data_IF_649885205382
#
_entry.id   IF_649885205382
#
_cell.length_a   1.000
_cell.length_b   1.000
_cell.length_c   1.000
_cell.angle_alpha   90.00
_cell.angle_beta   90.00
_cell.angle_gamma   90.00
#
_symmetry.space_group_name_H-M   'P 1'
#
loop_
_entity.id
_entity.type
_entity.pdbx_description
1 polymer ?
#
# COMPACT_ATOMS: atom_id res chain seq x y z
N UNK A 1 -16.16 -25.61 -20.76
CA UNK A 1 -14.61 -25.70 -20.85
C UNK A 1 -14.39 -24.10 -20.62
N UNK A 2 -13.85 -23.66 -19.65
CA UNK A 2 -13.67 -22.34 -18.89
C UNK A 2 -12.13 -22.42 -19.54
N UNK A 3 -11.66 -21.22 -20.46
CA UNK A 3 -10.66 -21.05 -21.20
C UNK A 3 -9.75 -20.64 -19.33
N UNK A 4 -8.49 -21.47 -19.60
CA UNK A 4 -7.63 -20.93 -18.78
C UNK A 4 -7.04 -20.06 -19.21
N UNK A 5 -7.16 -18.36 -18.15
CA UNK A 5 -6.22 -17.28 -18.03
C UNK A 5 -5.37 -17.35 -17.74
N UNK A 6 -3.98 -17.48 -18.79
CA UNK A 6 -2.58 -17.74 -18.05
C UNK A 6 -1.85 -16.31 -17.99
N UNK A 7 -2.86 -14.86 -17.91
CA UNK A 7 -2.37 -13.38 -18.36
C UNK A 7 -3.35 -12.73 -18.97
N UNK A 8 -3.58 -11.64 -18.08
CA UNK A 8 -4.00 -10.47 -18.43
C UNK A 8 -4.14 -9.84 -19.09
N UNK A 9 -4.59 -9.43 -21.04
CA UNK A 9 -4.06 -8.61 -21.82
C UNK A 9 -4.02 -7.60 -21.42
N UNK A 10 -2.28 -6.91 -21.73
CA UNK A 10 -2.00 -5.64 -22.03
C UNK A 10 -2.87 -4.49 -22.10
N UNK A 11 -3.76 -4.56 -23.08
CA UNK A 11 -5.06 -3.80 -23.26
C UNK A 11 -5.98 -3.62 -22.22
N UNK A 12 -6.52 -4.50 -21.26
CA UNK A 12 -6.92 -4.70 -20.45
C UNK A 12 -6.37 -3.92 -19.14
N UNK A 13 -5.09 -4.01 -18.75
CA UNK A 13 -4.10 -3.68 -18.08
C UNK A 13 -4.56 -1.76 -17.98
N UNK A 14 -4.47 -1.43 -19.54
CA UNK A 14 -4.14 0.06 -19.74
C UNK A 14 -5.72 0.61 -19.90
N UNK A 15 -7.03 -0.49 -19.61
CA UNK A 15 -8.07 0.08 -19.48
C UNK A 15 -8.50 0.41 -18.38
N UNK A 16 -7.60 -0.53 -17.34
CA UNK A 16 -8.23 -0.43 -15.72
C UNK A 16 -7.50 0.76 -15.13
N UNK A 17 -6.14 0.83 -16.18
CA UNK A 17 -5.32 1.88 -15.16
C UNK A 17 -5.61 3.47 -16.02
N UNK A 18 -6.12 3.73 -17.19
CA UNK A 18 -6.90 4.91 -17.12
C UNK A 18 -8.43 5.09 -16.66
N UNK A 19 -8.97 3.98 -16.22
CA UNK A 19 -9.83 4.34 -15.48
C UNK A 19 -10.16 4.51 -14.04
N UNK A 20 -9.09 3.75 -13.42
CA UNK A 20 -7.87 4.51 -11.69
C UNK A 20 -7.69 5.48 -11.85
N UNK A 21 -6.96 6.26 -13.12
CA UNK A 21 -6.62 7.45 -13.21
C UNK A 21 -7.61 8.78 -13.51
N UNK A 22 -9.10 8.25 -13.31
CA UNK A 22 -9.60 8.99 -13.05
C UNK A 22 -10.37 9.67 -11.54
N UNK A 23 -10.62 10.95 -11.34
CA UNK A 23 -11.19 11.63 -10.05
C UNK A 23 -12.58 10.51 -10.04
N UNK A 24 -12.27 9.84 -8.82
CA UNK A 24 -13.71 9.02 -8.35
C UNK A 24 -13.97 9.30 -6.56
N UNK A 25 -14.86 9.12 -6.12
CA UNK A 25 -15.64 8.69 -4.68
C UNK A 25 -14.49 8.21 -4.43
N UNK A 26 -13.90 7.83 -2.92
CA UNK A 26 -13.55 6.63 -2.29
C UNK A 26 -14.43 5.59 -2.37
N UNK A 27 -15.34 5.43 -1.71
CA UNK A 27 -16.31 4.24 -2.02
C UNK A 27 -16.36 3.53 -3.37
N UNK A 28 -16.15 4.46 -4.54
CA UNK A 28 -16.96 4.15 -5.85
C UNK A 28 -15.35 3.73 -6.17
N UNK A 29 -13.93 4.07 -5.98
CA UNK A 29 -12.73 3.57 -6.54
C UNK A 29 -12.59 2.43 -5.73
N UNK A 30 -12.72 1.73 -4.39
CA UNK A 30 -12.29 1.41 -4.46
C UNK A 30 -13.80 -0.08 -4.47
N UNK A 31 -14.99 0.07 -4.71
CA UNK A 31 -15.68 -0.91 -5.46
C UNK A 31 -15.20 -1.52 -6.71
N UNK A 32 -14.24 -0.17 -7.35
CA UNK A 32 -13.82 -0.78 -8.81
C UNK A 32 -12.92 -1.38 -8.76
N UNK A 33 -11.88 -1.25 -8.13
CA UNK A 33 -10.65 -2.00 -7.41
C UNK A 33 -11.37 -3.11 -7.21
N UNK A 34 -12.08 -3.39 -6.03
CA UNK A 34 -12.14 -4.46 -5.82
C UNK A 34 -12.95 -5.47 -6.52
N UNK A 35 -13.84 -5.11 -8.02
CA UNK A 35 -14.10 -5.67 -8.86
C UNK A 35 -13.00 -6.31 -9.85
N UNK A 36 -11.83 -5.32 -10.00
CA UNK A 36 -10.65 -5.94 -11.23
C UNK A 36 -10.32 -6.93 -9.93
N UNK A 37 -10.13 -6.32 -9.07
CA UNK A 37 -9.06 -7.73 -8.07
C UNK A 37 -9.60 -8.93 -7.88
N UNK A 38 -10.86 -8.92 -8.17
CA UNK A 38 -11.78 -10.22 -7.91
C UNK A 38 -11.78 -11.21 -9.39
N UNK A 39 -11.41 -10.27 -10.05
CA UNK A 39 -11.14 -10.92 -11.80
C UNK A 39 -9.89 -11.68 -11.81
N UNK A 40 -9.08 -11.49 -11.13
CA UNK A 40 -7.55 -11.78 -11.37
C UNK A 40 -7.48 -12.53 -10.68
N UNK A 41 -7.12 -13.76 -11.18
CA UNK A 41 -6.58 -15.40 -10.50
C UNK A 41 -5.49 -15.07 -9.43
N UNK A 42 -5.33 -15.41 -8.31
CA UNK A 42 -3.64 -15.21 -7.48
C UNK A 42 -2.93 -15.40 -8.21
N UNK A 43 -2.57 -16.76 -8.83
CA UNK A 43 -1.51 -17.04 -9.56
C UNK A 43 -0.95 -16.19 -10.58
N UNK A 44 -1.90 -15.41 -10.92
CA UNK A 44 -1.51 -14.22 -12.11
C UNK A 44 -1.29 -12.99 -11.53
N UNK A 45 -1.92 -12.83 -10.07
CA UNK A 45 -1.37 -11.36 -9.81
C UNK A 45 -0.34 -11.49 -8.94
N UNK A 46 0.25 -12.50 -8.50
CA UNK A 46 1.75 -12.14 -8.53
C UNK A 46 2.66 -12.72 -9.04
N UNK A 47 2.73 -13.15 -10.03
CA UNK A 47 3.59 -13.54 -11.47
C UNK A 47 3.37 -12.68 -12.44
N UNK A 48 2.51 -11.75 -12.99
CA UNK A 48 2.23 -11.04 -13.75
C UNK A 48 2.73 -9.76 -13.69
N UNK A 49 4.03 -9.36 -14.54
CA UNK A 49 4.79 -8.22 -14.41
C UNK A 49 3.45 -6.83 -15.03
N UNK A 50 3.80 -5.38 -14.33
CA UNK A 50 2.61 -4.18 -14.88
C UNK A 50 1.44 -4.45 -14.24
N UNK A 51 1.17 -5.23 -12.85
CA UNK A 51 0.22 -5.18 -11.90
C UNK A 51 0.55 -4.52 -10.83
N UNK A 52 1.78 -3.60 -10.87
CA UNK A 52 2.29 -2.31 -9.81
C UNK A 52 1.12 -2.13 -9.33
N UNK A 53 1.05 -1.09 -10.46
CA UNK A 53 -0.71 0.42 -9.92
C UNK A 53 -2.11 -0.30 -9.53
N UNK A 54 -1.91 -1.73 -9.55
CA UNK A 54 -3.55 -1.86 -8.67
C UNK A 54 -2.71 -1.84 -7.07
N UNK A 55 -1.79 -2.81 -6.77
CA UNK A 55 -0.96 -2.12 -5.48
C UNK A 55 -1.19 -0.95 -5.03
N UNK A 56 -1.03 0.18 -5.74
CA UNK A 56 -0.35 1.66 -5.78
C UNK A 56 -2.01 2.03 -5.34
N UNK A 57 -2.91 1.52 -6.21
CA UNK A 57 -4.00 1.97 -6.11
C UNK A 57 -5.51 1.36 -4.97
N UNK A 58 -4.55 0.26 -4.47
CA UNK A 58 -4.73 -0.47 -3.30
C UNK A 58 -4.52 0.40 -2.09
N UNK A 59 -3.29 0.95 -2.12
CA UNK A 59 -2.68 1.75 -1.06
C UNK A 59 -3.40 3.45 -1.23
N UNK A 60 -4.38 3.94 -2.06
CA UNK A 60 -4.69 5.04 -2.70
C UNK A 60 -5.91 4.77 -1.65
N UNK A 61 -6.84 3.46 -2.12
CA UNK A 61 -8.26 3.85 -1.76
C UNK A 61 -7.96 3.60 -0.42
N UNK A 62 -7.30 3.08 0.15
CA UNK A 62 -7.28 2.82 1.83
C UNK A 62 -6.77 4.44 2.35
N UNK A 63 -5.90 4.92 1.87
CA UNK A 63 -5.28 6.49 2.36
C UNK A 63 -6.67 7.16 2.11
N UNK A 64 -7.31 7.38 0.59
CA UNK A 64 -8.28 8.12 0.94
C UNK A 64 -9.71 7.94 1.95
N UNK A 65 -9.87 6.55 2.11
CA UNK A 65 -10.97 6.23 3.09
C UNK A 65 -10.73 7.06 4.30
N UNK A 66 -9.41 6.47 4.93
CA UNK A 66 -8.70 6.96 6.15
C UNK A 66 -8.74 8.58 6.10
N UNK A 67 -8.58 8.97 5.09
CA UNK A 67 -8.53 11.13 5.14
C UNK A 67 -10.04 11.65 5.25
N UNK A 68 -10.63 11.00 4.98
CA UNK A 68 -11.84 11.07 4.70
C UNK A 68 -11.98 12.19 3.35
N UNK A 69 -11.91 11.71 2.24
CA UNK A 69 -11.15 12.35 0.98
C UNK A 69 -12.37 13.31 0.52
N UNK A 70 -12.83 13.86 -0.74
CA UNK A 70 -13.64 13.85 -1.63
C UNK A 70 -13.07 12.81 -2.65
N UNK A 71 -12.01 13.10 -3.17
CA UNK A 71 -11.65 11.67 -4.44
C UNK A 71 -10.72 11.42 -4.48
N UNK A 72 -10.05 10.22 -5.30
CA UNK A 72 -8.93 9.77 -5.69
C UNK A 72 -8.72 9.23 -6.67
N UNK A 73 -6.81 9.29 -7.42
CA UNK A 73 -7.03 8.99 -8.72
C UNK A 73 -5.73 8.68 -8.57
N UNK A 74 -5.08 7.68 -9.39
CA UNK A 74 -4.45 7.43 -9.97
C UNK A 74 -3.24 8.39 -10.43
N UNK A 75 -2.16 8.63 -10.95
CA UNK A 75 -1.44 9.19 -11.71
C UNK A 75 -0.48 8.46 -12.62
N UNK A 76 -0.64 8.27 -14.11
CA UNK A 76 -0.11 7.84 -14.73
C UNK A 76 1.84 8.08 -15.08
N UNK A 77 1.62 9.33 -14.55
CA UNK A 77 3.37 10.13 -14.92
C UNK A 77 3.85 9.14 -14.26
N UNK A 78 5.47 9.11 -14.09
CA UNK A 78 6.44 8.28 -13.08
C UNK A 78 6.03 8.22 -12.00
N UNK A 79 5.73 9.70 -11.57
CA UNK A 79 5.72 10.44 -10.16
C UNK A 79 4.76 11.54 -9.94
N UNK A 80 3.82 11.71 -8.92
CA UNK A 80 3.84 10.74 -7.91
C UNK A 80 2.83 9.24 -8.24
N UNK A 81 2.55 8.24 -7.08
CA UNK A 81 1.88 7.38 -7.70
C UNK A 81 0.53 7.43 -7.63
N UNK A 82 -0.14 8.27 -6.41
CA UNK A 82 -1.53 8.61 -6.66
C UNK A 82 -2.07 10.08 -6.20
N UNK A 83 -2.74 10.79 -6.18
CA UNK A 83 -3.31 12.08 -5.59
C UNK A 83 -4.42 11.92 -5.11
N UNK A 84 -4.64 12.53 -3.85
CA UNK A 84 -5.84 12.53 -3.16
C UNK A 84 -6.50 14.09 -3.13
N UNK A 85 -8.12 14.08 -3.09
CA UNK A 85 -8.63 15.41 -3.24
C UNK A 85 -9.26 15.88 -1.84
N UNK A 86 -8.98 16.90 -1.08
CA UNK A 86 -9.62 16.98 0.17
C UNK A 86 -10.32 18.36 0.19
N UNK A 87 -11.49 18.63 0.50
CA UNK A 87 -12.21 20.37 0.99
C UNK A 87 -11.41 21.50 -0.70
N UNK A 88 -11.30 20.33 -2.26
CA UNK A 88 -10.93 20.95 -2.72
C UNK A 88 -8.85 20.84 -2.94
N UNK A 89 -8.33 20.94 -1.76
CA UNK A 89 -6.87 20.81 -2.35
C UNK A 89 -6.55 19.14 -2.61
N UNK A 90 -5.58 19.49 -3.64
CA UNK A 90 -4.72 18.15 -4.37
C UNK A 90 -3.81 17.73 -3.23
N UNK A 91 -3.47 16.67 -2.91
CA UNK A 91 -2.50 16.23 -2.15
C UNK A 91 -1.11 15.18 -2.62
N UNK A 92 -0.54 15.12 -3.00
CA UNK A 92 0.33 13.96 -4.24
C UNK A 92 0.65 13.00 -2.97
N UNK A 93 0.95 11.32 -3.93
CA UNK A 93 1.53 10.75 -2.81
C UNK A 93 2.39 9.57 -3.69
N UNK A 94 3.47 9.25 -2.94
CA UNK A 94 3.96 8.24 -3.35
C UNK A 94 3.53 7.16 -2.31
N UNK A 95 3.97 6.00 -3.09
CA UNK A 95 3.53 4.71 -2.71
C UNK A 95 4.31 3.96 -2.14
N UNK A 96 5.08 2.84 -1.10
CA UNK A 96 5.43 1.90 -1.17
C UNK A 96 4.92 0.69 -0.41
N UNK A 97 5.75 -0.23 -0.98
CA UNK A 97 5.26 -1.31 0.17
C UNK A 97 6.68 -2.18 0.87
N UNK A 98 6.80 -2.18 2.03
CA UNK A 98 7.52 -2.67 3.06
C UNK A 98 7.32 -4.20 3.20
N UNK A 99 8.20 -5.40 2.56
CA UNK A 99 7.94 -6.59 2.26
C UNK A 99 9.24 -7.53 2.87
N UNK A 100 8.82 -9.10 3.83
CA UNK A 100 10.30 -9.85 3.73
C UNK A 100 11.28 -9.65 2.88
N UNK A 101 12.65 -9.54 3.36
CA UNK A 101 13.51 -9.73 2.58
C UNK A 101 13.64 -11.28 1.80
N UNK A 102 13.73 -11.44 0.81
CA UNK A 102 14.05 -12.78 -0.25
C UNK A 102 13.15 -13.30 -0.46
N UNK A 103 11.47 -12.56 -0.39
CA UNK A 103 10.32 -12.92 -0.84
C UNK A 103 9.91 -12.42 -2.37
N UNK A 104 10.14 -14.23 -2.63
CA UNK A 104 9.81 -14.27 -4.62
C UNK A 104 8.43 -14.00 -4.38
N UNK A 105 7.58 -13.23 -5.14
CA UNK A 105 6.39 -13.26 -5.63
C UNK A 105 5.92 -14.53 -6.80
N UNK A 106 5.29 -15.16 -6.19
CA UNK A 106 4.73 -16.34 -7.25
C UNK A 106 4.87 -18.05 -6.32
N UNK A 107 6.19 -17.67 -5.08
CA UNK A 107 6.55 -19.19 -4.72
C UNK A 107 5.03 -19.32 -3.20
N UNK A 108 3.80 -18.71 -3.66
CA UNK A 108 3.08 -18.76 -2.75
C UNK A 108 2.02 -19.84 -2.88
N UNK A 109 1.99 -21.10 -1.86
CA UNK A 109 1.53 -22.53 -2.73
C UNK A 109 -0.08 -22.47 -3.21
N UNK A 110 0.42 -23.43 -4.05
CA UNK A 110 -0.41 -23.49 -5.51
C UNK A 110 -1.74 -24.35 -4.55
N UNK A 111 -2.68 -23.92 -3.38
CA UNK A 111 -3.19 -24.99 -2.55
C UNK A 111 -4.18 -23.46 -1.75
N UNK A 112 -6.04 -24.49 -1.94
CA UNK A 112 -6.69 -24.09 -1.10
C UNK A 112 -6.71 -24.70 0.18
N UNK A 113 -5.75 -25.30 0.96
CA UNK A 113 -5.63 -25.55 2.03
C UNK A 113 -5.51 -24.62 2.98
N UNK A 114 -6.37 -24.55 3.81
CA UNK A 114 -6.89 -23.54 5.05
C UNK A 114 -4.93 -23.87 5.81
N UNK A 115 -4.26 -23.08 5.38
CA UNK A 115 -2.91 -23.51 6.37
C UNK A 115 -2.76 -22.78 7.79
N UNK A 116 -2.79 -23.93 8.86
CA UNK A 116 -2.31 -22.99 9.89
C UNK A 116 -0.87 -22.40 10.04
N UNK A 117 -1.20 -20.99 9.85
CA UNK A 117 0.23 -20.04 10.57
C UNK A 117 0.61 -19.78 12.00
N UNK A 118 1.72 -20.52 12.16
CA UNK A 118 1.87 -20.32 13.69
C UNK A 118 2.16 -19.11 14.22
N UNK A 119 2.23 -18.56 15.68
CA UNK A 119 2.23 -17.62 16.35
C UNK A 119 3.58 -17.05 15.86
N UNK A 120 4.71 -17.71 16.00
CA UNK A 120 6.04 -18.27 16.21
C UNK A 120 6.87 -17.40 14.31
N UNK A 121 5.64 -17.80 13.03
CA UNK A 121 6.07 -17.44 12.04
C UNK A 121 5.14 -15.71 12.21
N UNK A 122 4.74 -15.24 13.15
CA UNK A 122 4.31 -13.77 13.09
C UNK A 122 5.08 -13.28 13.60
N UNK A 123 5.55 -13.54 14.67
CA UNK A 123 6.36 -13.16 15.55
C UNK A 123 7.64 -12.74 14.44
N UNK A 124 8.18 -14.00 14.30
CA UNK A 124 9.37 -13.57 12.99
C UNK A 124 8.90 -12.25 11.80
N UNK A 125 7.87 -12.45 11.46
CA UNK A 125 7.26 -11.39 10.23
C UNK A 125 7.34 -9.75 11.26
N UNK A 126 6.87 -9.81 11.98
CA UNK A 126 7.14 -8.26 13.09
C UNK A 126 8.75 -7.93 13.42
N UNK A 127 9.34 -9.13 13.71
CA UNK A 127 10.77 -9.13 13.84
C UNK A 127 11.66 -8.59 12.44
N UNK A 128 10.94 -8.93 11.37
CA UNK A 128 11.43 -8.23 10.07
C UNK A 128 10.85 -7.06 9.55
N UNK A 129 10.13 -6.60 10.35
CA UNK A 129 9.62 -4.69 10.25
C UNK A 129 10.85 -3.58 10.37
N UNK A 130 11.48 -3.56 11.04
CA UNK A 130 12.72 -2.46 11.10
C UNK A 130 13.95 -3.06 9.36
N UNK A 131 13.99 -4.23 9.19
CA UNK A 131 14.83 -4.14 8.07
C UNK A 131 13.88 -4.12 6.43
N UNK A 132 13.02 -4.18 6.67
CA UNK A 132 12.02 -3.84 5.79
C UNK A 132 11.40 -2.42 5.80
N UNK A 133 11.48 -1.90 6.62
CA UNK A 133 11.42 -0.35 6.36
C UNK A 133 12.84 0.67 6.02
N UNK A 134 14.11 0.30 6.45
CA UNK A 134 15.29 0.29 6.00
C UNK A 134 15.42 0.45 4.97
N UNK A 135 15.05 -0.91 4.18
CA UNK A 135 15.44 -1.37 2.68
C UNK A 135 14.20 -0.26 2.29
N UNK A 136 13.26 0.12 2.09
CA UNK A 136 12.07 1.20 1.20
C UNK A 136 12.90 2.04 1.42
N UNK A 137 13.16 2.95 2.57
CA UNK A 137 13.45 4.30 3.06
C UNK A 137 14.81 4.12 2.41
N UNK A 138 15.83 3.73 2.52
CA UNK A 138 17.07 3.94 2.06
C UNK A 138 16.77 3.87 0.26
N UNK A 139 16.34 3.38 -0.30
CA UNK A 139 15.78 3.30 -1.60
C UNK A 139 14.91 4.27 -2.04
N UNK A 140 14.20 5.20 -1.34
CA UNK A 140 12.89 6.13 -1.50
C UNK A 140 14.29 7.61 -1.43
N UNK A 141 14.81 7.95 -0.52
CA UNK A 141 16.15 8.79 -0.03
C UNK A 141 17.37 8.48 -1.04
N UNK A 142 17.26 7.77 -1.85
CA UNK A 142 18.40 7.74 -2.70
C UNK A 142 17.47 8.58 -4.20
N UNK A 143 16.39 8.97 -4.47
CA UNK A 143 15.41 9.66 -5.03
C UNK A 143 15.06 11.46 -5.00
N UNK A 144 15.21 12.24 -5.61
CA UNK A 144 14.90 13.64 -5.04
C UNK A 144 13.37 13.54 -5.76
N UNK A 145 12.72 14.00 -4.43
CA UNK A 145 11.19 14.04 -4.76
C UNK A 145 10.81 15.57 -4.54
N UNK A 146 9.60 15.99 -4.70
CA UNK A 146 8.86 17.71 -4.87
C UNK A 146 9.34 17.51 -3.28
N UNK A 147 9.43 18.79 -2.37
CA UNK A 147 9.39 19.39 -1.03
C UNK A 147 7.76 18.75 -0.61
N UNK A 148 6.62 18.89 -1.43
CA UNK A 148 5.04 18.46 -0.86
C UNK A 148 4.61 17.29 -0.99
N UNK A 149 5.67 16.48 -1.58
CA UNK A 149 5.00 14.99 -1.80
C UNK A 149 4.91 14.69 -0.34
N UNK A 150 3.76 13.62 -0.26
CA UNK A 150 3.74 12.76 0.76
C UNK A 150 4.08 11.38 0.57
N UNK A 151 4.61 10.57 1.58
CA UNK A 151 4.87 9.31 1.44
C UNK A 151 4.14 8.29 2.66
N UNK A 152 3.12 7.08 1.95
CA UNK A 152 2.60 5.83 2.52
C UNK A 152 3.49 4.81 1.90
N UNK A 153 4.09 4.64 3.18
CA UNK A 153 4.79 3.17 3.25
C UNK A 153 3.75 2.09 3.73
N UNK A 154 3.43 1.15 2.96
CA UNK A 154 2.41 -0.66 3.18
C UNK A 154 3.36 -1.48 3.89
N UNK A 155 3.44 -1.63 5.23
CA UNK A 155 3.85 -2.83 5.61
C UNK A 155 3.01 -4.44 5.85
N UNK A 156 3.91 -4.48 4.16
CA UNK A 156 3.02 -6.05 3.78
C UNK A 156 3.52 -6.95 4.75
N UNK A 157 3.96 -7.45 6.06
CA UNK A 157 4.57 -8.28 6.54
C UNK A 157 2.86 -9.69 7.56
N UNK A 158 1.71 -8.77 7.50
CA UNK A 158 0.73 -9.78 8.08
C UNK A 158 0.92 -10.31 9.69
N UNK A 159 0.96 -9.52 10.50
CA UNK A 159 1.28 -9.47 11.95
C UNK A 159 -0.06 -10.10 12.75
N UNK A 160 -1.24 -9.84 11.49
CA UNK A 160 -2.91 -9.90 12.26
C UNK A 160 -2.90 -9.15 13.80
N UNK A 161 -2.95 -7.87 14.02
CA UNK A 161 -3.17 -7.39 15.23
C UNK A 161 -2.16 -7.82 15.74
N UNK A 162 -1.75 -8.46 16.16
CA UNK A 162 -0.46 -8.94 17.26
C UNK A 162 0.74 -7.48 17.30
N UNK A 163 1.29 -7.48 18.50
CA UNK A 163 2.46 -6.04 18.57
C UNK A 163 2.27 -4.76 17.96
N UNK A 164 0.81 -4.57 17.93
CA UNK A 164 0.28 -3.14 17.35
C UNK A 164 1.38 -2.17 18.38
N UNK A 165 1.15 -2.30 19.93
CA UNK A 165 1.83 -1.59 20.82
C UNK A 165 3.40 -1.49 20.83
N UNK A 166 4.04 -2.79 20.70
CA UNK A 166 5.49 -2.72 20.45
C UNK A 166 6.26 -2.05 18.88
N UNK A 167 5.07 -2.29 17.82
CA UNK A 167 5.79 -2.08 16.64
C UNK A 167 5.36 -1.06 16.37
N UNK A 168 4.62 0.39 17.00
CA UNK A 168 4.47 1.57 16.93
C UNK A 168 5.99 2.60 17.33
N UNK A 169 6.59 2.08 18.04
CA UNK A 169 7.84 2.55 18.47
C UNK A 169 8.67 2.54 17.45
N UNK A 170 8.65 1.35 17.05
CA UNK A 170 9.64 0.61 15.50
C UNK A 170 9.63 1.27 14.41
N UNK A 171 8.10 1.37 13.83
CA UNK A 171 7.65 1.96 12.79
C UNK A 171 7.76 3.60 12.83
N UNK A 172 7.91 4.18 14.09
CA UNK A 172 8.32 5.58 14.31
C UNK A 172 9.89 5.96 13.87
N UNK A 173 11.13 5.04 14.59
CA UNK A 173 11.82 5.36 14.69
C UNK A 173 12.71 4.68 13.30
N UNK A 174 12.07 3.94 12.69
CA UNK A 174 12.46 3.31 11.28
C UNK A 174 12.01 4.63 10.26
N UNK A 175 11.36 5.18 10.09
CA UNK A 175 10.04 6.14 9.06
C UNK A 175 11.36 7.51 9.87
N UNK A 176 12.04 7.71 10.51
CA UNK A 176 12.46 8.75 11.12
C UNK A 176 13.28 9.39 10.13
N UNK A 177 14.62 8.52 10.00
CA UNK A 177 15.41 9.37 8.34
C UNK A 177 14.92 9.76 7.40
N UNK A 178 13.46 9.57 6.94
CA UNK A 178 12.64 10.33 5.73
C UNK A 178 11.86 11.15 6.09
N UNK A 179 11.87 11.65 7.61
CA UNK A 179 11.11 12.70 8.39
C UNK A 179 11.50 14.43 7.68
N UNK A 180 12.53 14.45 6.83
CA UNK A 180 12.76 15.78 6.46
C UNK A 180 12.30 15.57 4.93
N UNK A 181 12.05 14.33 4.11
CA UNK A 181 12.51 14.51 2.90
C UNK A 181 11.18 14.43 2.12
N UNK A 182 9.90 14.34 2.81
CA UNK A 182 8.61 14.29 2.79
C UNK A 182 7.74 15.61 3.44
N UNK A 183 6.59 16.03 2.69
CA UNK A 183 5.93 16.93 3.79
C UNK A 183 4.90 16.05 5.14
N UNK A 184 4.37 14.71 4.57
CA UNK A 184 3.88 13.92 5.27
C UNK A 184 4.44 12.49 5.27
N UNK A 185 4.91 11.81 6.40
CA UNK A 185 5.34 10.38 6.41
C UNK A 185 4.10 9.37 6.99
N UNK A 186 3.18 8.69 5.99
CA UNK A 186 2.45 7.58 6.74
C UNK A 186 2.81 6.37 6.55
N UNK A 187 2.07 5.42 7.51
CA UNK A 187 2.51 3.84 7.48
C UNK A 187 1.23 3.39 7.53
N UNK A 188 0.84 2.36 6.58
CA UNK A 188 -0.32 1.36 6.65
C UNK A 188 0.24 0.25 7.09
N UNK A 189 -0.64 -0.04 8.54
CA UNK A 189 -0.22 -1.40 9.04
C UNK A 189 -1.68 -1.77 9.79
N UNK A 190 -1.84 -3.18 9.83
CA UNK A 190 -2.86 -3.95 9.99
C UNK A 190 -4.04 -2.80 10.56
N UNK A 191 -4.62 -2.78 9.06
CA UNK A 191 -5.82 -2.06 8.69
C UNK A 191 -5.96 -0.47 9.12
N UNK A 192 -4.90 -0.10 9.74
CA UNK A 192 -4.56 1.30 10.31
C UNK A 192 -3.58 2.38 9.85
N UNK A 193 -3.97 3.47 8.97
CA UNK A 193 -3.23 4.58 8.80
C UNK A 193 -2.39 5.08 9.89
N UNK A 194 -1.23 5.46 10.01
CA UNK A 194 -0.60 6.40 10.76
C UNK A 194 -0.24 7.49 10.57
N UNK A 195 0.15 8.25 10.67
CA UNK A 195 1.32 9.63 10.81
C UNK A 195 1.80 9.50 11.77
N UNK A 196 3.40 9.80 10.98
CA UNK A 196 4.34 9.79 12.04
C UNK A 196 5.18 11.32 12.51
N UNK A 197 5.23 11.82 11.28
CA UNK A 197 5.91 12.91 10.55
C UNK A 197 5.25 13.90 9.74
N UNK A 198 5.26 15.18 10.30
CA UNK A 198 4.49 16.21 8.83
C UNK A 198 5.88 17.76 9.41
N UNK A 199 6.21 17.66 8.02
CA UNK A 199 7.19 18.70 7.75
C UNK A 199 8.66 18.83 8.79
N UNK A 200 9.03 17.47 8.61
CA UNK A 200 10.15 17.29 9.99
C UNK A 200 10.04 17.19 11.28
N UNK A 201 8.57 17.39 11.88
CA UNK A 201 8.44 17.51 13.13
C UNK A 201 7.71 16.21 13.31
N UNK A 202 7.62 15.30 14.45
CA UNK A 202 6.72 14.44 14.98
C UNK A 202 5.40 15.01 15.15
N UNK A 203 4.35 14.18 14.26
CA UNK A 203 3.09 14.66 14.37
C UNK A 203 2.49 12.93 14.38
N UNK A 204 1.57 12.66 15.39
CA UNK A 204 0.90 11.81 15.60
C UNK A 204 -0.38 11.59 15.47
N UNK A 205 -1.04 10.96 14.64
CA UNK A 205 -2.80 10.98 14.15
C UNK A 205 -3.03 9.64 13.71
N UNK A 206 -3.73 8.71 14.05
CA UNK A 206 -4.15 7.28 13.32
C UNK A 206 -5.27 7.14 12.95
N UNK A 207 -5.84 7.19 11.85
CA UNK A 207 -7.25 6.97 11.30
C UNK A 207 -7.39 4.94 10.81
N UNK A 208 -8.74 4.67 11.15
CA UNK A 208 -8.89 3.41 10.34
C UNK A 208 -8.91 3.37 8.89
N UNK A 209 -8.60 2.66 8.33
CA UNK A 209 -8.69 2.79 6.63
C UNK A 209 -8.87 1.24 6.26
N UNK A 210 -9.39 0.18 7.22
CA UNK A 210 -9.93 -1.01 6.43
C UNK A 210 -11.42 -1.06 7.52
N UNK A 211 -12.54 -1.36 6.74
CA UNK A 211 -13.35 -2.03 7.12
C UNK A 211 -13.30 -2.69 7.63
N UNK A 212 -14.36 -3.95 8.60
CA UNK A 212 -14.35 -5.24 9.13
C UNK A 212 -14.53 -6.14 8.05
N UNK A 213 -14.49 -5.98 6.90
CA UNK A 213 -14.97 -6.59 5.67
C UNK A 213 -13.48 -6.87 4.91
N UNK A 214 -12.14 -6.26 5.03
CA UNK A 214 -11.17 -6.22 4.27
C UNK A 214 -10.43 -7.58 4.97
N UNK A 215 -11.37 -8.29 6.04
CA UNK A 215 -10.01 -9.37 6.42
C UNK A 215 -10.65 -10.46 6.31
#
# INVERSE_FOLDING_TARGET
MTKRIDRIPNRTLDTWEAELANWMQPPEYRHRLDEILRSIPRSIFFRQAGLTFLRDAWIASRVADALSSDAVRLVSADRPDFEVQTKGQIDQFEATEADMDGRRRGDEPNGSAIRQDPVEDWRKRFEAIPAALDRVISKKLSKEYRPDTNQVIYINLGCYGAYVDEGLPILRKGTFPAKDAFRHLFVLWEGTLYRFWEDGAYAFDKWQSARVTDF
#
